data_IF_112758765897
#
_entry.id   IF_112758765897
#
_cell.length_a   1.000
_cell.length_b   1.000
_cell.length_c   1.000
_cell.angle_alpha   90.00
_cell.angle_beta   90.00
_cell.angle_gamma   90.00
#
_symmetry.space_group_name_H-M   'P 1'
#
loop_
_entity.id
_entity.type
_entity.pdbx_description
1 polymer ?
#
# COMPACT_ATOMS: atom_id res chain seq x y z
N UNK A 1 -12.05 -16.17 -8.53
CA UNK A 1 -11.37 -15.75 -9.23
C UNK A 1 -10.37 -14.63 -9.75
N UNK A 2 -9.60 -14.97 -10.75
CA UNK A 2 -7.96 -14.06 -10.54
C UNK A 2 -9.06 -12.53 -11.12
N UNK A 3 -8.23 -11.90 -11.31
CA UNK A 3 -8.43 -10.20 -11.96
C UNK A 3 -7.80 -10.10 -12.58
N UNK A 4 -8.14 -9.99 -14.37
CA UNK A 4 -7.12 -9.40 -14.82
C UNK A 4 -6.26 -8.08 -14.70
N UNK A 5 -5.36 -7.51 -15.32
CA UNK A 5 -4.97 -6.07 -15.49
C UNK A 5 -6.20 -5.22 -15.93
N UNK A 6 -6.53 -5.62 -16.77
CA UNK A 6 -8.01 -4.96 -17.57
C UNK A 6 -9.05 -5.08 -17.37
N UNK A 7 -9.37 -5.92 -16.31
CA UNK A 7 -10.42 -6.08 -15.58
C UNK A 7 -10.52 -5.32 -14.22
N UNK A 8 -9.26 -4.95 -13.67
CA UNK A 8 -9.12 -3.62 -12.66
C UNK A 8 -9.00 -2.67 -13.42
N UNK A 9 -8.17 -1.95 -14.39
CA UNK A 9 -8.13 -1.17 -14.73
C UNK A 9 -9.75 -0.87 -15.28
N UNK A 10 -10.55 -1.00 -15.74
CA UNK A 10 -11.63 -1.32 -16.21
C UNK A 10 -12.53 -0.83 -14.72
N UNK A 11 -12.56 -1.40 -13.58
CA UNK A 11 -13.10 -0.95 -12.49
C UNK A 11 -12.53 0.15 -11.73
N UNK A 12 -11.14 0.37 -11.99
CA UNK A 12 -11.02 1.52 -11.41
C UNK A 12 -11.83 3.20 -12.20
N UNK A 13 -11.81 3.06 -13.86
CA UNK A 13 -12.17 3.97 -14.57
C UNK A 13 -13.69 3.79 -14.37
N UNK A 14 -14.56 2.83 -14.32
CA UNK A 14 -16.01 2.92 -14.21
C UNK A 14 -15.92 2.90 -12.92
N UNK A 15 -15.35 2.96 -11.40
CA UNK A 15 -15.42 3.48 -10.06
C UNK A 15 -15.47 4.60 -9.39
N UNK A 16 -14.28 4.68 -8.76
CA UNK A 16 -14.56 5.63 -7.99
C UNK A 16 -13.71 6.79 -8.91
N UNK A 17 -13.02 6.60 -10.04
CA UNK A 17 -12.08 7.58 -10.98
C UNK A 17 -13.42 8.62 -11.13
N UNK A 18 -14.23 7.51 -12.42
CA UNK A 18 -15.64 8.06 -12.61
C UNK A 18 -16.42 9.05 -11.51
N UNK A 19 -16.55 8.58 -10.67
CA UNK A 19 -17.29 9.21 -9.45
C UNK A 19 -16.92 10.55 -9.17
N UNK A 20 -14.85 10.73 -8.66
CA UNK A 20 -14.39 11.88 -8.53
C UNK A 20 -14.26 13.35 -9.43
N UNK A 21 -14.16 12.41 -10.99
CA UNK A 21 -13.91 13.32 -11.99
C UNK A 21 -14.13 13.41 -13.23
N UNK A 22 -15.81 12.26 -13.00
CA UNK A 22 -16.70 12.29 -14.48
C UNK A 22 -17.42 14.07 -14.50
N UNK A 23 -16.94 14.31 -15.92
CA UNK A 23 -17.73 15.13 -16.27
C UNK A 23 -19.17 14.76 -16.99
N UNK A 24 -20.60 15.02 -16.86
CA UNK A 24 -21.19 14.78 -17.72
C UNK A 24 -21.74 15.19 -19.50
N UNK A 25 -21.50 14.71 -20.34
CA UNK A 25 -21.50 14.78 -21.61
C UNK A 25 -23.13 15.45 -22.09
N UNK A 26 -22.92 15.60 -23.26
CA UNK A 26 -24.55 16.69 -23.75
C UNK A 26 -25.18 15.16 -23.48
N UNK A 27 -25.34 14.12 -23.56
CA UNK A 27 -26.09 13.11 -23.41
C UNK A 27 -26.93 12.94 -21.84
N UNK A 28 -25.93 13.80 -21.14
CA UNK A 28 -25.64 12.90 -19.36
C UNK A 28 -25.55 12.06 -19.13
N UNK A 29 -24.54 11.35 -19.96
CA UNK A 29 -23.49 10.42 -19.63
C UNK A 29 -22.28 10.72 -18.96
N UNK A 30 -21.90 10.26 -17.46
CA UNK A 30 -20.73 10.61 -16.98
C UNK A 30 -19.74 10.06 -17.76
N UNK A 31 -18.46 10.57 -18.09
CA UNK A 31 -17.18 9.83 -18.23
C UNK A 31 -16.02 10.72 -18.33
N UNK A 32 -15.05 10.17 -17.92
CA UNK A 32 -13.64 10.97 -17.64
C UNK A 32 -13.38 11.85 -19.11
N UNK A 33 -12.98 12.90 -19.01
CA UNK A 33 -12.54 13.93 -20.12
C UNK A 33 -11.12 12.87 -20.64
N UNK A 34 -11.42 13.41 -22.36
CA UNK A 34 -10.44 13.27 -23.77
C UNK A 34 -9.70 13.74 -22.91
N UNK A 35 -7.89 12.52 -22.74
CA UNK A 35 -6.70 13.02 -22.16
C UNK A 35 -6.54 13.00 -21.01
N UNK A 36 -7.58 13.26 -20.31
CA UNK A 36 -7.33 13.23 -18.67
C UNK A 36 -6.10 12.34 -18.03
N UNK A 37 -5.19 13.34 -17.37
CA UNK A 37 -4.16 12.29 -16.57
C UNK A 37 -4.46 11.65 -16.27
N UNK A 38 -4.77 11.38 -15.19
CA UNK A 38 -5.52 9.94 -14.39
C UNK A 38 -5.93 8.24 -15.11
N UNK A 39 -6.39 8.85 -16.60
CA UNK A 39 -6.23 8.37 -17.25
C UNK A 39 -5.88 7.15 -18.04
N UNK A 40 -4.50 8.48 -18.13
CA UNK A 40 -3.05 7.89 -19.22
C UNK A 40 -2.34 7.92 -18.12
N UNK A 41 -2.12 7.90 -16.80
CA UNK A 41 -1.68 7.25 -15.37
C UNK A 41 -2.25 5.90 -15.74
N UNK A 42 -3.58 5.57 -15.48
CA UNK A 42 -3.70 4.04 -15.12
C UNK A 42 -3.42 2.79 -16.62
N UNK A 43 -3.98 3.89 -17.98
CA UNK A 43 -2.81 3.24 -18.99
C UNK A 43 -2.08 2.46 -19.00
N UNK A 44 -0.77 3.80 -18.34
CA UNK A 44 0.74 3.13 -17.65
C UNK A 44 0.68 2.21 -17.04
N UNK A 45 -0.24 2.28 -15.50
CA UNK A 45 -0.08 1.03 -14.72
C UNK A 45 -0.95 -0.35 -15.66
N UNK A 46 -1.85 -0.23 -16.26
CA UNK A 46 -2.74 -1.58 -16.81
C UNK A 46 -0.97 -2.67 -17.69
N UNK A 47 -0.68 -0.98 -18.14
CA UNK A 47 0.74 -1.44 -19.25
C UNK A 47 1.59 -2.28 -18.45
N UNK A 48 1.90 -1.57 -17.58
CA UNK A 48 3.41 -2.08 -16.57
C UNK A 48 2.50 -3.37 -15.82
N UNK A 49 1.16 -3.86 -15.46
CA UNK A 49 0.69 -4.93 -14.66
C UNK A 49 0.68 -6.27 -16.04
N UNK A 50 0.09 -5.97 -16.88
CA UNK A 50 0.22 -6.59 -18.45
C UNK A 50 1.87 -6.80 -18.80
N UNK A 51 2.88 -6.82 -18.07
CA UNK A 51 4.00 -6.68 -18.63
C UNK A 51 4.35 -6.33 -19.83
N UNK A 52 3.80 -5.03 -20.61
CA UNK A 52 3.73 -4.44 -21.87
C UNK A 52 4.98 -3.48 -21.84
N UNK A 53 4.91 -2.74 -20.46
CA UNK A 53 6.00 -1.85 -20.05
C UNK A 53 6.75 -2.34 -19.25
N UNK A 54 8.33 -2.30 -19.03
CA UNK A 54 9.57 -2.18 -18.10
C UNK A 54 8.48 -1.02 -16.85
N UNK A 55 8.84 -1.74 -15.67
CA UNK A 55 8.90 -0.84 -14.23
C UNK A 55 9.63 0.67 -14.65
N UNK A 56 10.65 0.78 -15.63
CA UNK A 56 11.71 1.86 -15.82
C UNK A 56 11.10 3.17 -16.88
N UNK A 57 10.13 2.36 -17.70
CA UNK A 57 9.21 3.35 -18.83
C UNK A 57 8.14 3.86 -18.41
N UNK A 58 7.95 2.51 -17.33
CA UNK A 58 6.28 3.02 -16.51
C UNK A 58 6.90 4.16 -15.73
N UNK A 59 7.65 4.18 -15.00
CA UNK A 59 8.17 5.01 -13.51
C UNK A 59 8.46 6.60 -14.57
N UNK A 60 9.05 6.50 -15.39
CA UNK A 60 9.57 8.19 -16.54
C UNK A 60 8.11 8.22 -17.00
N UNK A 61 7.07 7.60 -17.74
CA UNK A 61 6.32 7.80 -18.03
C UNK A 61 5.37 8.28 -17.20
N UNK A 62 5.28 8.15 -16.35
CA UNK A 62 4.10 8.49 -15.04
C UNK A 62 5.05 9.75 -14.73
N UNK A 63 6.06 10.04 -14.35
CA UNK A 63 6.74 10.98 -13.69
C UNK A 63 6.13 12.49 -15.35
N UNK A 64 6.63 11.78 -16.09
CA UNK A 64 6.08 12.91 -17.55
C UNK A 64 4.73 13.80 -17.07
N UNK A 65 3.38 12.62 -16.46
CA UNK A 65 2.42 12.63 -16.86
C UNK A 65 1.85 13.58 -15.45
N UNK A 66 2.37 13.13 -14.51
CA UNK A 66 2.63 13.92 -13.12
C UNK A 66 2.75 15.24 -12.64
N UNK A 67 3.86 15.61 -14.14
CA UNK A 67 4.94 16.54 -13.99
C UNK A 67 4.08 17.56 -14.90
N UNK A 68 3.50 17.17 -16.26
CA UNK A 68 2.25 17.99 -16.90
C UNK A 68 1.31 18.93 -16.43
N UNK A 69 1.16 18.31 -15.14
CA UNK A 69 0.15 19.26 -14.47
C UNK A 69 0.27 20.23 -13.76
N UNK A 70 -0.96 21.41 -13.41
CA UNK A 70 -0.31 22.62 -12.49
C UNK A 70 -0.63 21.91 -10.96
N UNK A 71 -1.44 21.37 -10.50
CA UNK A 71 -1.52 20.20 -9.07
C UNK A 71 -0.89 19.39 -9.38
N UNK A 72 0.54 18.88 -8.69
CA UNK A 72 1.15 18.06 -8.84
C UNK A 72 0.80 17.01 -7.77
N UNK A 73 0.42 17.35 -6.68
CA UNK A 73 -0.42 16.43 -5.76
C UNK A 73 -1.50 15.38 -5.76
N UNK A 74 -2.35 15.73 -6.35
CA UNK A 74 -3.46 15.16 -7.52
C UNK A 74 -2.91 13.96 -8.43
N UNK A 75 -2.56 14.03 -9.26
CA UNK A 75 -2.04 12.91 -9.96
C UNK A 75 -1.11 12.04 -8.81
N UNK A 76 -0.30 12.18 -8.06
CA UNK A 76 0.52 11.89 -7.40
C UNK A 76 -0.09 10.89 -6.59
N UNK A 77 -0.48 11.67 -5.72
CA UNK A 77 -1.64 10.66 -4.43
C UNK A 77 -2.82 9.60 -5.28
N UNK A 78 -2.76 9.70 -6.57
CA UNK A 78 -3.82 9.12 -7.17
C UNK A 78 -3.60 7.89 -7.82
N UNK A 79 -2.05 8.09 -7.71
CA UNK A 79 -0.72 6.79 -7.94
C UNK A 79 -0.19 6.30 -7.50
N UNK A 80 -0.23 6.75 -5.68
CA UNK A 80 -0.13 5.88 -4.41
C UNK A 80 -1.85 5.05 -4.37
N UNK A 81 -2.58 5.62 -4.46
CA UNK A 81 -3.79 5.06 -4.41
C UNK A 81 -4.07 4.19 -5.06
N UNK A 82 -4.07 3.66 -6.62
CA UNK A 82 -3.85 3.28 -7.49
C UNK A 82 -2.79 2.28 -7.28
N UNK A 83 -1.58 1.82 -7.14
CA UNK A 83 -0.88 1.07 -6.30
C UNK A 83 -1.34 0.38 -5.40
N UNK A 84 -1.90 0.41 -4.34
CA UNK A 84 -2.28 0.01 -3.06
C UNK A 84 -3.04 -0.68 -3.16
N UNK A 85 -4.43 -0.09 -4.15
CA UNK A 85 -5.52 -0.74 -4.51
C UNK A 85 -5.33 -2.19 -5.87
N UNK A 86 -4.22 -2.07 -6.43
CA UNK A 86 -4.00 -3.06 -7.06
C UNK A 86 -3.37 -3.81 -5.73
N UNK A 87 -2.32 -3.68 -4.76
CA UNK A 87 -1.53 -4.62 -4.48
C UNK A 87 -2.67 -5.61 -3.43
N UNK A 88 -3.77 -4.73 -3.11
CA UNK A 88 -5.19 -6.09 -2.50
C UNK A 88 -6.04 -6.35 -3.15
N UNK A 89 -5.89 -6.03 -4.39
CA UNK A 89 -6.58 -7.14 -5.38
C UNK A 89 -5.75 -8.24 -5.82
N UNK A 90 -4.50 -8.04 -6.60
CA UNK A 90 -3.86 -8.86 -6.73
C UNK A 90 -3.39 -10.03 -6.37
N UNK A 91 -3.45 -11.67 -6.46
CA UNK A 91 -2.52 -12.25 -5.71
C UNK A 91 -1.42 -13.19 -6.51
N UNK A 92 -1.34 -12.40 -7.39
CA UNK A 92 0.00 -12.84 -8.25
C UNK A 92 1.24 -12.17 -7.89
N UNK A 93 2.31 -13.41 -7.11
CA UNK A 93 3.57 -12.12 -6.29
C UNK A 93 4.20 -11.70 -7.49
N UNK A 94 4.28 -12.58 -8.83
CA UNK A 94 4.83 -11.27 -10.07
C UNK A 94 4.92 -9.78 -9.96
N UNK A 95 3.34 -9.87 -9.95
CA UNK A 95 2.48 -8.58 -10.37
C UNK A 95 2.82 -8.11 -8.87
N UNK A 96 2.81 -8.36 -8.03
CA UNK A 96 3.07 -7.31 -6.70
C UNK A 96 4.43 -6.96 -6.73
N UNK A 97 5.64 -7.96 -7.08
CA UNK A 97 7.08 -7.42 -7.11
C UNK A 97 7.14 -6.20 -8.66
N UNK A 98 6.29 -6.26 -9.33
CA UNK A 98 6.70 -5.56 -10.57
C UNK A 98 6.24 -4.02 -10.31
N UNK A 99 5.08 -3.84 -9.15
CA UNK A 99 4.59 -2.88 -8.47
C UNK A 99 5.68 -2.18 -7.59
N UNK A 100 6.59 -3.28 -6.99
CA UNK A 100 7.34 -2.90 -6.35
C UNK A 100 8.78 -2.65 -6.79
N UNK A 101 9.28 -2.73 -7.75
CA UNK A 101 10.27 -2.43 -9.11
C UNK A 101 9.79 -1.02 -9.54
N UNK A 102 8.55 -0.74 -9.74
CA UNK A 102 7.74 0.21 -10.04
C UNK A 102 7.77 1.39 -9.15
N UNK A 103 8.14 1.44 -8.24
CA UNK A 103 8.26 2.57 -7.19
C UNK A 103 9.22 2.87 -6.75
N UNK A 104 10.43 1.52 -6.98
CA UNK A 104 11.42 1.92 -6.84
C UNK A 104 12.23 2.65 -8.12
N UNK A 105 12.05 2.33 -9.16
CA UNK A 105 12.48 3.57 -10.51
C UNK A 105 11.85 4.68 -10.02
N UNK A 106 10.81 4.88 -9.85
CA UNK A 106 9.93 6.04 -9.38
C UNK A 106 11.05 6.72 -8.48
N UNK A 107 11.62 6.28 -7.56
CA UNK A 107 12.52 6.50 -6.36
C UNK A 107 13.85 7.05 -6.76
N UNK A 108 14.01 6.30 -7.97
CA UNK A 108 15.86 6.45 -9.03
C UNK A 108 15.35 7.63 -9.85
N UNK A 109 14.80 8.02 -9.95
CA UNK A 109 14.76 9.66 -10.42
C UNK A 109 15.25 10.61 -10.22
N UNK A 110 16.25 11.74 -11.06
CA UNK A 110 16.19 13.04 -10.96
C UNK A 110 15.09 13.42 -9.83
N UNK A 111 15.97 14.46 -8.95
CA UNK A 111 14.68 15.45 -8.43
C UNK A 111 14.10 16.03 -9.78
N UNK A 112 12.39 15.91 -8.77
CA UNK A 112 11.50 16.49 -10.10
C UNK A 112 11.39 18.16 -9.72
N UNK A 113 11.89 18.98 -10.42
CA UNK A 113 11.72 20.07 -11.15
C UNK A 113 10.49 21.09 -11.88
N UNK A 114 10.24 22.38 -11.76
CA UNK A 114 9.47 22.86 -12.21
C UNK A 114 9.66 23.28 -13.52
N UNK A 115 10.06 22.91 -14.68
CA UNK A 115 10.62 23.42 -16.16
C UNK A 115 9.43 23.90 -16.57
N UNK A 116 8.15 24.12 -16.35
CA UNK A 116 7.10 24.61 -16.74
C UNK A 116 7.34 26.23 -16.94
N UNK A 117 6.58 27.14 -17.68
CA UNK A 117 6.62 28.87 -18.10
C UNK A 117 6.05 29.13 -16.23
N UNK A 118 5.17 28.03 -16.21
CA UNK A 118 4.09 28.88 -14.87
C UNK A 118 4.26 27.97 -13.67
N UNK A 119 3.73 28.72 -12.47
CA UNK A 119 3.44 28.35 -11.12
C UNK A 119 3.26 26.57 -11.20
N UNK A 120 3.68 25.92 -10.59
CA UNK A 120 2.87 24.60 -10.30
C UNK A 120 2.43 24.41 -8.49
N UNK A 121 0.97 23.91 -8.57
CA UNK A 121 1.25 23.42 -6.99
C UNK A 121 1.15 22.54 -5.88
N UNK A 122 1.04 22.36 -4.53
CA UNK A 122 1.33 21.07 -4.24
C UNK A 122 0.64 20.90 -2.98
N UNK A 123 -0.84 20.06 -2.72
CA UNK A 123 -1.03 20.14 -1.61
C UNK A 123 -0.33 19.72 -0.30
N UNK A 124 0.38 20.05 1.03
CA UNK A 124 0.72 19.57 1.65
C UNK A 124 0.06 19.32 3.19
N UNK A 125 -1.46 19.36 2.83
CA UNK A 125 -2.05 18.20 3.52
C UNK A 125 -2.56 19.85 4.65
N UNK A 126 -4.00 19.66 5.25
CA UNK A 126 -4.18 20.43 6.27
C UNK A 126 -5.05 21.64 5.65
N UNK A 127 -5.15 21.22 4.08
CA UNK A 127 -5.55 22.60 3.52
C UNK A 127 -4.77 23.64 3.26
N UNK A 128 -3.23 23.49 3.16
CA UNK A 128 -2.16 24.49 2.81
C UNK A 128 -1.57 24.24 1.78
N UNK A 129 -1.60 24.75 0.37
CA UNK A 129 -1.33 25.25 -0.60
C UNK A 129 -0.18 25.61 -1.50
N UNK A 130 1.24 25.02 -1.50
CA UNK A 130 2.37 25.90 -2.13
C UNK A 130 2.82 26.01 -2.92
N UNK A 131 3.70 26.92 -3.55
CA UNK A 131 3.40 27.54 -4.91
C UNK A 131 4.97 26.95 -5.51
N UNK A 132 5.54 26.27 -6.66
CA UNK A 132 6.32 25.86 -6.73
C UNK A 132 7.24 26.81 -7.95
N UNK A 133 7.42 27.50 -8.23
CA UNK A 133 8.30 28.73 -9.00
C UNK A 133 8.97 27.70 -10.40
N UNK A 134 9.33 28.55 -11.30
CA UNK A 134 10.02 28.09 -12.47
C UNK A 134 11.25 27.43 -11.94
N UNK A 135 11.80 26.41 -12.20
CA UNK A 135 13.41 25.72 -12.25
C UNK A 135 13.37 25.41 -10.46
N UNK A 136 12.27 25.76 -9.72
CA UNK A 136 12.42 25.18 -8.67
C UNK A 136 11.98 23.39 -8.18
N UNK A 137 12.67 22.82 -6.92
CA UNK A 137 12.63 21.34 -6.63
C UNK A 137 11.26 21.62 -6.43
N UNK A 138 10.43 20.49 -6.63
CA UNK A 138 9.33 20.03 -5.89
C UNK A 138 9.17 19.37 -5.28
N UNK A 139 8.99 19.42 -3.83
CA UNK A 139 8.77 18.97 -2.54
C UNK A 139 8.12 19.16 -1.48
N UNK A 140 7.13 18.57 -1.29
CA UNK A 140 6.28 17.96 0.00
C UNK A 140 6.78 17.88 1.33
N UNK A 141 5.74 18.60 2.13
CA UNK A 141 6.18 18.25 3.40
C UNK A 141 7.38 17.40 4.02
N UNK A 142 7.52 16.01 3.43
CA UNK A 142 8.00 14.73 3.81
C UNK A 142 9.31 14.89 2.93
N UNK A 143 9.54 15.54 1.98
CA UNK A 143 10.52 15.61 1.37
C UNK A 143 10.28 15.81 -0.29
N UNK A 144 11.25 15.25 -1.07
CA UNK A 144 11.23 15.37 -2.65
C UNK A 144 10.42 14.07 -3.21
N UNK A 145 9.42 14.68 -4.15
CA UNK A 145 9.00 13.83 -4.66
C UNK A 145 9.26 12.28 -5.19
N UNK A 146 9.95 12.29 -5.90
CA UNK A 146 10.70 11.26 -6.49
C UNK A 146 11.38 10.07 -5.54
N UNK A 147 12.33 10.74 -4.77
CA UNK A 147 13.52 9.74 -3.94
C UNK A 147 12.62 9.51 -2.08
N UNK A 148 11.33 10.62 -2.09
CA UNK A 148 10.60 10.08 -0.64
C UNK A 148 9.45 9.69 -1.10
N UNK A 149 9.12 9.17 -1.91
CA UNK A 149 7.97 8.90 -2.46
C UNK A 149 6.68 9.60 -1.06
N UNK A 150 6.37 10.80 -1.19
CA UNK A 150 5.62 11.64 -0.20
C UNK A 150 4.03 10.75 -0.25
N UNK A 151 3.46 10.82 1.02
CA UNK A 151 2.20 10.35 1.21
C UNK A 151 2.28 8.64 0.48
N UNK A 152 3.28 8.18 0.59
CA UNK A 152 3.03 6.59 0.37
C UNK A 152 3.13 5.84 1.81
N UNK A 153 4.03 5.72 2.60
CA UNK A 153 4.00 5.27 3.92
C UNK A 153 2.65 6.14 4.93
N UNK A 154 2.25 7.06 5.13
CA UNK A 154 0.93 7.48 5.24
C UNK A 154 0.00 6.76 4.82
N UNK A 155 -0.16 6.62 3.31
CA UNK A 155 -1.23 5.36 2.96
C UNK A 155 -1.26 4.36 2.94
N UNK A 156 0.02 3.57 3.40
CA UNK A 156 -0.14 2.10 3.88
C UNK A 156 -0.31 2.17 5.48
N UNK A 157 -0.30 3.33 6.02
CA UNK A 157 -0.61 3.58 7.61
C UNK A 157 -2.35 3.31 7.62
N UNK A 158 -2.38 4.65 6.36
CA UNK A 158 -3.98 4.20 7.14
C UNK A 158 -4.77 3.07 6.85
N UNK A 159 -4.24 2.09 5.51
CA UNK A 159 -4.55 0.98 5.22
C UNK A 159 -4.47 -0.49 6.37
N UNK A 160 -3.45 0.08 7.36
CA UNK A 160 -3.11 -0.46 8.48
C UNK A 160 -4.01 0.04 9.80
N UNK A 161 -3.93 1.69 10.04
CA UNK A 161 -4.60 2.40 11.49
C UNK A 161 -5.84 2.61 11.73
N UNK A 162 -7.05 2.78 10.86
CA UNK A 162 -8.30 2.20 11.47
C UNK A 162 -8.28 1.82 12.89
N UNK A 163 -8.81 2.81 13.92
CA UNK A 163 -8.83 2.48 15.22
C UNK A 163 -9.85 0.93 15.46
N UNK A 164 -10.11 -0.15 14.38
CA UNK A 164 -11.03 -1.20 14.36
C UNK A 164 -10.00 -2.14 13.25
N UNK A 165 -8.92 -2.29 12.61
CA UNK A 165 -8.15 -2.24 11.28
C UNK A 165 -7.22 -3.32 11.09
N UNK A 166 -7.28 -3.66 9.99
CA UNK A 166 -7.48 -4.92 9.69
C UNK A 166 -7.99 -5.23 9.02
N UNK A 167 -8.79 -6.42 8.20
CA UNK A 167 -9.61 -6.82 7.26
C UNK A 167 -10.77 -5.97 7.46
N UNK A 168 -11.56 -5.28 8.56
CA UNK A 168 -12.39 -5.08 9.11
C UNK A 168 -12.66 -3.16 8.55
N UNK A 169 -11.83 -2.57 8.31
CA UNK A 169 -11.82 -1.44 7.13
C UNK A 169 -12.69 -1.45 5.88
N UNK A 170 -12.44 -3.02 5.23
CA UNK A 170 -13.54 -3.00 4.48
C UNK A 170 -14.62 -3.77 4.32
N UNK A 171 -15.39 -4.40 5.59
CA UNK A 171 -16.33 -4.81 6.62
C UNK A 171 -17.35 -3.77 6.82
N UNK A 172 -16.70 -2.80 7.20
CA UNK A 172 -17.39 -1.51 7.61
C UNK A 172 -17.39 -0.40 6.48
N UNK A 173 -17.02 -0.27 5.69
CA UNK A 173 -16.85 0.72 4.31
C UNK A 173 -18.65 0.78 4.39
N UNK A 174 -18.51 2.29 4.77
CA UNK A 174 -19.99 3.32 4.54
C UNK A 174 -20.42 2.94 2.88
N UNK A 175 -19.52 3.18 1.92
CA UNK A 175 -20.19 3.01 1.02
C UNK A 175 -20.37 1.63 0.16
N UNK A 176 -19.86 0.60 0.71
CA UNK A 176 -19.53 -0.47 0.10
C UNK A 176 -18.56 -1.97 0.88
N UNK A 177 -19.73 -2.09 1.62
CA UNK A 177 -18.73 -2.88 2.61
C UNK A 177 -18.95 -5.09 2.06
N UNK A 178 -17.49 -4.47 1.98
CA UNK A 178 -16.85 -6.38 1.58
C UNK A 178 -17.58 -7.17 2.65
N UNK A 179 -17.64 -8.88 1.74
CA UNK A 179 -17.75 -9.79 2.14
C UNK A 179 -16.89 -10.00 3.18
N UNK A 180 -16.82 -10.72 4.38
CA UNK A 180 -15.68 -11.52 5.04
C UNK A 180 -14.42 -12.33 4.37
N UNK A 181 -14.76 -12.85 3.53
CA UNK A 181 -13.78 -13.38 2.82
C UNK A 181 -13.31 -12.52 1.55
N UNK A 182 -13.70 -11.68 0.95
CA UNK A 182 -13.22 -10.53 0.43
C UNK A 182 -12.24 -9.85 0.98
N UNK A 183 -12.44 -9.45 2.47
CA UNK A 183 -11.71 -8.49 2.93
C UNK A 183 -10.78 -9.19 3.75
N UNK A 184 -10.36 -10.60 3.89
CA UNK A 184 -9.57 -11.19 4.23
C UNK A 184 -8.65 -11.30 3.18
N UNK A 185 -9.00 -11.69 1.62
CA UNK A 185 -8.57 -11.47 0.50
C UNK A 185 -7.66 -10.52 0.27
N UNK A 186 -7.99 -9.70 0.29
CA UNK A 186 -7.61 -8.26 0.22
C UNK A 186 -6.37 -7.79 1.30
N UNK A 187 -6.80 -8.31 2.78
CA UNK A 187 -5.93 -8.29 3.35
C UNK A 187 -4.60 -8.99 3.54
N UNK A 188 -5.07 -10.17 3.06
CA UNK A 188 -3.96 -11.09 2.71
C UNK A 188 -2.93 -10.33 1.55
N UNK A 189 -3.42 -9.96 0.53
CA UNK A 189 -2.52 -9.89 -0.41
C UNK A 189 -2.04 -8.58 -0.46
N UNK A 190 -2.38 -7.27 0.17
CA UNK A 190 -1.83 -6.38 0.87
C UNK A 190 -0.75 -6.62 1.79
N UNK A 191 -0.51 -7.76 2.97
CA UNK A 191 0.26 -8.24 3.64
C UNK A 191 1.41 -9.18 2.90
N UNK A 192 1.23 -9.60 1.48
CA UNK A 192 1.91 -10.13 0.78
C UNK A 192 2.76 -9.64 0.14
N UNK A 193 2.21 -8.26 -0.41
CA UNK A 193 2.88 -7.00 -1.23
C UNK A 193 4.12 -6.81 -0.09
N UNK A 194 3.57 -6.22 1.24
CA UNK A 194 4.38 -5.37 1.87
C UNK A 194 5.33 -6.88 2.58
N UNK A 195 5.19 -7.97 2.58
CA UNK A 195 5.96 -9.00 3.02
C UNK A 195 7.87 -8.77 2.19
N UNK A 196 6.88 -8.96 0.60
CA UNK A 196 8.23 -8.73 -0.57
C UNK A 196 8.70 -7.55 -0.87
N UNK A 197 7.96 -6.48 -0.22
CA UNK A 197 8.95 -5.36 0.11
C UNK A 197 10.19 -5.41 0.62
N UNK A 198 9.43 -6.10 2.22
CA UNK A 198 10.35 -6.27 3.00
C UNK A 198 11.54 -6.82 2.82
N UNK A 199 11.54 -7.98 1.68
CA UNK A 199 12.70 -8.55 1.49
C UNK A 199 13.32 -8.26 0.14
N UNK A 200 12.82 -7.12 -0.27
CA UNK A 200 13.22 -6.64 -1.67
C UNK A 200 14.44 -5.57 -1.37
N UNK A 201 15.43 -6.38 -2.26
CA UNK A 201 17.02 -5.85 -1.79
C UNK A 201 17.07 -4.14 -2.39
N UNK A 202 16.57 -3.82 -3.26
CA UNK A 202 16.12 -2.18 -3.95
C UNK A 202 15.13 -1.44 -3.14
N UNK A 203 14.37 -1.95 -2.62
CA UNK A 203 13.37 -1.45 -1.80
C UNK A 203 13.48 -1.21 -0.44
N UNK A 204 14.45 -1.80 0.17
CA UNK A 204 15.21 -1.02 1.49
C UNK A 204 16.74 0.01 0.93
N UNK A 205 16.97 0.59 0.41
CA UNK A 205 17.19 1.30 0.09
C UNK A 205 16.57 2.30 -0.17
N UNK A 206 15.19 2.68 -0.35
CA UNK A 206 14.33 3.93 -0.59
C UNK A 206 13.51 4.05 0.96
N UNK A 207 13.48 5.24 1.62
CA UNK A 207 12.98 5.38 2.76
C UNK A 207 11.62 5.08 2.83
N UNK A 208 10.96 5.22 2.24
CA UNK A 208 9.31 5.47 1.59
C UNK A 208 9.16 3.79 2.20
N UNK A 209 10.12 2.55 1.02
CA UNK A 209 9.58 1.22 0.92
C UNK A 209 10.08 0.97 2.09
N UNK A 210 11.17 0.90 2.93
CA UNK A 210 12.17 -0.11 3.84
C UNK A 210 11.62 0.24 5.14
N UNK A 211 11.97 -0.75 5.68
CA UNK A 211 11.31 -1.51 7.03
C UNK A 211 10.29 -1.97 7.44
N UNK A 212 9.37 -2.28 6.46
CA UNK A 212 8.13 -3.02 6.38
C UNK A 212 8.07 -4.10 7.20
N UNK A 213 8.84 -5.15 7.37
CA UNK A 213 8.83 -6.31 8.21
C UNK A 213 8.46 -5.90 9.94
N UNK A 214 8.43 -4.48 10.29
CA UNK A 214 7.70 -3.88 11.32
C UNK A 214 5.97 -4.66 11.26
N UNK A 215 5.50 -3.97 10.15
CA UNK A 215 4.17 -4.48 9.78
C UNK A 215 3.24 -5.65 10.12
N UNK A 216 4.45 -6.68 9.78
CA UNK A 216 4.76 -8.40 9.86
C UNK A 216 3.81 -8.65 11.27
N UNK A 217 5.02 -7.80 12.46
CA UNK A 217 5.07 -8.12 13.56
C UNK A 217 3.41 -7.60 14.34
N UNK A 218 2.87 -6.55 14.05
CA UNK A 218 1.52 -6.16 14.54
C UNK A 218 0.48 -7.21 13.59
N UNK A 219 0.40 -7.66 12.40
CA UNK A 219 -0.20 -8.94 11.91
C UNK A 219 -0.15 -9.82 12.52
N UNK A 220 1.06 -10.36 13.00
CA UNK A 220 0.95 -11.57 13.90
C UNK A 220 0.36 -11.34 15.38
N UNK A 221 0.87 -10.47 15.57
CA UNK A 221 -0.12 -9.93 17.39
C UNK A 221 -1.20 -9.89 17.08
N UNK A 222 -1.60 -9.18 16.01
CA UNK A 222 -3.51 -8.96 15.74
C UNK A 222 -3.91 -10.86 15.42
N UNK A 223 -3.35 -11.39 14.89
CA UNK A 223 -3.98 -13.00 14.50
C UNK A 223 -3.83 -13.81 15.65
N UNK A 224 -2.57 -13.76 16.07
CA UNK A 224 -2.37 -15.05 17.06
C UNK A 224 -2.63 -15.00 18.41
N UNK A 225 -2.20 -13.31 19.11
CA UNK A 225 -2.47 -13.37 20.52
C UNK A 225 -3.61 -13.11 21.28
N UNK A 226 -4.82 -13.00 20.50
CA UNK A 226 -5.77 -12.58 21.17
C UNK A 226 -6.93 -13.71 21.39
N UNK A 227 -7.39 -13.81 22.90
CA UNK A 227 -8.43 -14.86 22.58
C UNK A 227 -9.74 -14.58 21.92
N UNK A 228 -10.58 -15.78 21.71
CA UNK A 228 -11.73 -15.46 20.77
C UNK A 228 -12.58 -14.76 21.53
N UNK A 229 -12.56 -14.47 22.92
CA UNK A 229 -13.99 -13.68 23.88
C UNK A 229 -13.31 -12.00 24.31
N UNK A 230 -12.00 -11.80 23.15
CA UNK A 230 -11.56 -10.41 23.01
C UNK A 230 -12.55 -9.96 22.01
N UNK A 231 -11.98 -8.51 21.64
CA UNK A 231 -13.07 -7.64 20.80
C UNK A 231 -11.76 -8.20 19.52
N UNK A 232 -10.18 -8.27 20.11
CA UNK A 232 -9.49 -8.58 18.40
C UNK A 232 -9.65 -10.12 18.01
N UNK A 233 -9.68 -11.13 18.91
CA UNK A 233 -9.76 -12.28 19.28
C UNK A 233 -10.42 -12.87 18.30
N UNK A 234 -12.29 -11.87 17.72
CA UNK A 234 -12.85 -12.41 16.69
C UNK A 234 -12.89 -12.15 15.55
N UNK A 235 -11.96 -11.76 15.78
CA UNK A 235 -11.23 -11.26 14.10
C UNK A 235 -10.18 -11.50 13.35
N UNK A 236 -9.75 -12.69 14.32
CA UNK A 236 -8.42 -13.10 14.19
C UNK A 236 -8.41 -14.14 13.24
N UNK A 237 -9.38 -15.02 12.57
CA UNK A 237 -9.15 -15.70 11.46
C UNK A 237 -9.16 -14.89 10.35
N UNK A 238 -9.39 -13.44 10.27
CA UNK A 238 -9.58 -12.85 9.07
C UNK A 238 -7.86 -12.27 8.95
N UNK A 239 -7.08 -12.29 9.64
CA UNK A 239 -5.53 -12.38 10.26
C UNK A 239 -5.19 -13.22 9.63
N UNK A 240 -5.52 -14.37 10.28
CA UNK A 240 -4.20 -15.50 10.00
C UNK A 240 -3.51 -15.83 8.57
N UNK A 241 -4.31 -15.43 7.54
CA UNK A 241 -3.42 -15.97 6.10
C UNK A 241 -2.70 -14.98 5.73
N UNK A 242 -2.90 -13.35 6.75
CA UNK A 242 -1.84 -12.25 6.16
C UNK A 242 -0.57 -12.86 6.98
N UNK A 243 -0.66 -13.16 8.32
CA UNK A 243 0.22 -13.52 9.03
C UNK A 243 1.08 -14.77 8.88
N UNK A 244 0.18 -15.75 7.58
CA UNK A 244 0.49 -16.98 6.82
C UNK A 244 1.57 -16.58 5.97
N UNK A 245 1.43 -15.19 5.61
CA UNK A 245 2.10 -14.62 4.56
C UNK A 245 3.56 -14.49 4.51
N UNK A 246 3.23 -13.29 6.06
CA UNK A 246 4.40 -12.93 6.34
C UNK A 246 5.64 -13.79 6.82
N UNK A 247 5.32 -14.59 7.75
CA UNK A 247 6.20 -16.00 7.90
C UNK A 247 6.74 -16.94 6.57
N UNK A 248 5.86 -17.11 5.41
CA UNK A 248 6.48 -17.53 4.27
C UNK A 248 7.62 -16.79 3.64
N UNK A 249 6.97 -14.94 3.65
CA UNK A 249 7.82 -14.91 2.69
C UNK A 249 8.91 -14.10 3.25
N UNK A 250 8.76 -13.43 4.38
CA UNK A 250 9.88 -12.23 5.53
C UNK A 250 9.83 -13.32 6.75
N UNK A 251 9.71 -14.27 7.03
CA UNK A 251 10.05 -15.10 7.84
C UNK A 251 11.42 -14.78 9.13
N UNK A 252 12.52 -14.70 7.86
CA UNK A 252 13.87 -14.75 8.30
C UNK A 252 13.84 -13.18 9.04
N UNK A 253 13.09 -11.96 8.36
CA UNK A 253 13.52 -11.02 8.65
C UNK A 253 12.80 -10.32 9.99
N UNK A 254 11.37 -11.45 10.28
CA UNK A 254 10.78 -11.21 11.36
C UNK A 254 11.34 -12.07 13.05
N UNK A 255 12.33 -13.20 11.96
CA UNK A 255 12.80 -13.61 13.05
C UNK A 255 14.19 -12.61 13.83
N UNK A 256 14.87 -12.40 12.53
CA UNK A 256 16.26 -11.23 12.80
C UNK A 256 15.44 -10.04 14.10
N UNK A 257 14.14 -9.59 13.47
CA UNK A 257 14.13 -8.73 14.31
C UNK A 257 13.50 -9.09 15.09
N UNK A 258 13.24 -10.51 16.03
CA UNK A 258 12.95 -10.49 17.20
C UNK A 258 13.93 -11.30 17.85
N UNK A 259 15.22 -11.35 17.30
CA UNK A 259 16.82 -11.69 17.95
C UNK A 259 16.96 -11.01 18.14
N UNK A 260 17.14 -9.38 17.64
CA UNK A 260 17.20 -7.92 18.02
C UNK A 260 17.07 -7.26 19.15
N UNK A 261 15.52 -8.04 19.41
CA UNK A 261 14.48 -7.15 21.10
C UNK A 261 14.20 -5.73 21.24
N UNK A 262 14.51 -5.00 19.98
CA UNK A 262 14.79 -3.86 20.23
C UNK A 262 12.81 -3.43 19.49
N UNK A 263 11.82 -4.49 19.07
CA UNK A 263 11.16 -3.99 18.61
C UNK A 263 9.69 -3.84 19.89
N UNK A 264 8.81 -3.35 20.17
CA UNK A 264 7.60 -3.76 21.22
C UNK A 264 6.47 -3.39 20.13
N UNK A 265 5.77 -4.50 20.65
CA UNK A 265 4.25 -4.20 20.02
C UNK A 265 3.54 -4.57 21.12
N UNK A 266 2.48 -4.13 21.26
CA UNK A 266 1.28 -4.36 22.61
C UNK A 266 0.51 -6.20 22.23
N UNK A 267 1.25 -6.53 23.89
CA UNK A 267 0.95 -7.95 23.56
C UNK A 267 -0.81 -8.94 24.02
N UNK A 268 -1.07 -9.28 22.98
CA UNK A 268 -2.09 -9.76 23.34
C UNK A 268 -2.69 -11.26 24.33
N UNK A 269 -3.67 -11.47 25.10
CA UNK A 269 -4.18 -12.13 26.12
C UNK A 269 -3.17 -13.54 26.01
N UNK A 270 -3.08 -14.47 25.17
CA UNK A 270 -2.78 -15.65 25.14
C UNK A 270 -1.56 -15.73 25.01
N UNK A 271 -0.34 -14.45 25.02
CA UNK A 271 0.69 -14.19 25.12
C UNK A 271 0.95 -14.48 26.80
N UNK A 272 0.27 -13.06 27.17
CA UNK A 272 0.39 -12.49 28.43
C UNK A 272 -0.03 -13.61 29.20
N UNK A 273 -1.04 -14.54 28.96
CA UNK A 273 -1.30 -15.63 30.45
C UNK A 273 -0.26 -16.71 30.40
N UNK A 274 1.19 -16.37 29.26
CA UNK A 274 2.23 -17.53 29.47
C UNK A 274 3.05 -16.44 29.92
N UNK A 275 3.24 -15.55 30.64
CA UNK A 275 4.59 -14.89 31.25
C UNK A 275 4.79 -13.73 30.22
N UNK A 276 4.07 -13.48 29.07
CA UNK A 276 4.87 -12.92 28.12
C UNK A 276 4.67 -11.32 28.40
N UNK A 277 5.72 -10.63 27.47
CA UNK A 277 5.61 -9.13 27.79
C UNK A 277 5.33 -8.48 26.41
N UNK A 278 5.62 -7.18 26.06
CA UNK A 278 5.50 -6.17 24.89
C UNK A 278 6.67 -6.47 24.28
N UNK A 279 7.86 -7.28 24.30
CA UNK A 279 8.42 -7.07 23.71
C UNK A 279 8.52 -8.22 22.39
N UNK A 280 9.01 -7.87 21.54
CA UNK A 280 9.32 -8.87 20.18
C UNK A 280 10.26 -9.83 20.38
N UNK A 281 10.54 -11.21 20.66
CA UNK A 281 11.51 -12.08 20.91
C UNK A 281 11.15 -13.22 20.74
N UNK A 282 12.33 -13.94 20.45
CA UNK A 282 12.57 -15.43 19.74
C UNK A 282 11.31 -16.12 20.64
N UNK A 283 11.10 -16.30 21.59
CA UNK A 283 10.03 -16.90 22.84
C UNK A 283 8.54 -16.45 21.65
N UNK A 284 8.93 -14.90 21.64
CA UNK A 284 6.97 -14.69 21.03
C UNK A 284 7.22 -15.20 19.73
N UNK A 285 8.10 -15.24 18.77
CA UNK A 285 8.18 -15.61 17.39
C UNK A 285 7.88 -17.40 17.60
N UNK A 286 8.00 -17.72 18.54
CA UNK A 286 7.97 -19.47 18.58
C UNK A 286 6.57 -19.44 18.87
N UNK A 287 5.96 -18.93 20.00
CA UNK A 287 4.90 -18.74 20.09
C UNK A 287 4.09 -18.58 18.93
N UNK A 288 4.19 -17.37 18.00
CA UNK A 288 3.44 -17.06 17.15
C UNK A 288 3.39 -18.23 15.53
N UNK A 289 4.60 -19.12 15.48
CA UNK A 289 4.35 -20.05 14.97
C UNK A 289 3.95 -20.83 15.09
N UNK A 290 3.95 -21.25 16.44
CA UNK A 290 2.98 -22.58 16.85
C UNK A 290 1.41 -22.29 17.07
N UNK A 291 1.35 -21.26 17.03
CA UNK A 291 -0.21 -20.90 17.47
C UNK A 291 -1.11 -21.24 16.06
N UNK A 292 -0.15 -20.40 14.69
CA UNK A 292 -0.34 -20.68 13.43
C UNK A 292 -0.44 -21.76 12.69
N UNK A 293 0.38 -22.63 13.20
CA UNK A 293 0.11 -24.31 12.67
C UNK A 293 -1.09 -25.03 13.42
N UNK A 294 -1.43 -24.68 15.22
CA UNK A 294 -2.70 -24.42 15.60
C UNK A 294 -3.86 -24.01 14.81
N UNK A 295 -3.75 -23.15 14.20
CA UNK A 295 -4.84 -22.62 12.99
C UNK A 295 -5.03 -23.10 11.60
N UNK A 296 -4.33 -24.45 11.30
CA UNK A 296 -3.95 -24.71 10.12
C UNK A 296 -3.15 -24.49 8.50
N UNK A 297 -2.36 -23.55 9.06
CA UNK A 297 -1.78 -22.79 8.23
C UNK A 297 0.15 -22.59 7.97
#
# INVERSE_FOLDING_TARGET
MTITPDQWTKAQREGWLCKLYATCNADGIRALPPGFVLSQLLDALEDLLSYKLSPEDTATRSASLILSEIDVSTPWTNVVGMVLDAATTFNDEKILITLIDYLVELASLPDAINKGPGVKTIDVGGGEIWQIQPDQAIVFAEGKLWRDLPTYSWNVTENFQGLIAGPELWLHCLSAPATPLAAMQAWRNLNTYLALMAVHPKAQTVPALAGKARLGLTTLGLALENSPGTRRGKVSELHAPAAAQWLRVAGDEIERLCEEETEQIMAGDLWKCRGGTDMCNSARMAFWKSRLMEMGY
#
